data_IF_439880477696
#
_entry.id   IF_439880477696
#
_cell.length_a   1.000
_cell.length_b   1.000
_cell.length_c   1.000
_cell.angle_alpha   90.00
_cell.angle_beta   90.00
_cell.angle_gamma   90.00
#
_symmetry.space_group_name_H-M   'P 1'
#
loop_
_entity.id
_entity.type
_entity.pdbx_description
1 polymer ?
#
# COMPACT_ATOMS: atom_id res chain seq x y z
N UNK A 1 -5.43 33.27 -14.69
CA UNK A 1 -6.12 33.18 -13.20
C UNK A 1 -6.07 31.65 -12.60
N UNK A 2 -5.01 30.45 -11.92
CA UNK A 2 -5.37 29.52 -12.04
C UNK A 2 -6.03 29.15 -10.76
N UNK A 3 -6.76 28.73 -11.48
CA UNK A 3 -8.03 28.47 -10.32
C UNK A 3 -7.50 27.43 -9.56
N UNK A 4 -7.53 27.69 -8.19
CA UNK A 4 -7.15 26.68 -6.92
C UNK A 4 -7.95 25.57 -7.04
N UNK A 5 -8.06 24.57 -7.43
CA UNK A 5 -8.89 23.17 -7.57
C UNK A 5 -9.90 22.88 -6.44
N UNK A 6 -9.52 23.19 -5.51
CA UNK A 6 -10.57 22.77 -4.17
C UNK A 6 -11.32 23.99 -4.00
N UNK A 7 -11.52 25.20 -4.26
CA UNK A 7 -12.10 26.52 -4.09
C UNK A 7 -13.47 26.29 -4.75
N UNK A 8 -14.01 25.73 -6.19
CA UNK A 8 -14.83 25.65 -6.70
C UNK A 8 -15.90 24.57 -6.48
N UNK A 9 -15.75 22.98 -6.05
CA UNK A 9 -16.47 22.59 -5.45
C UNK A 9 -16.76 22.08 -4.24
N UNK A 10 -17.42 22.75 -3.61
CA UNK A 10 -17.75 22.63 -2.03
C UNK A 10 -17.51 21.01 -1.71
N UNK A 11 -18.53 20.50 -2.38
CA UNK A 11 -18.41 19.16 -2.00
C UNK A 11 -17.52 17.80 -1.95
N UNK A 12 -16.29 18.86 -3.07
CA UNK A 12 -15.08 17.65 -3.11
C UNK A 12 -14.19 18.06 -2.20
N UNK A 13 -14.69 19.48 -1.90
CA UNK A 13 -13.37 20.25 -0.53
C UNK A 13 -13.78 19.71 0.59
N UNK A 14 -14.99 19.24 0.67
CA UNK A 14 -15.24 18.82 2.38
C UNK A 14 -15.15 17.27 2.34
N UNK A 15 -15.35 16.55 1.22
CA UNK A 15 -15.33 15.34 0.93
C UNK A 15 -13.64 14.82 1.40
N UNK A 16 -12.68 16.00 0.83
CA UNK A 16 -10.96 15.62 0.77
C UNK A 16 -10.85 16.42 2.21
N UNK A 17 -11.21 17.06 2.88
CA UNK A 17 -11.05 17.53 4.32
C UNK A 17 -11.68 16.31 5.12
N UNK A 18 -12.32 16.11 5.11
CA UNK A 18 -12.93 14.91 5.84
C UNK A 18 -12.03 13.80 5.77
N UNK A 19 -11.87 13.27 4.56
CA UNK A 19 -10.97 11.81 3.83
C UNK A 19 -9.71 12.29 4.12
N UNK A 20 -8.81 13.64 4.44
CA UNK A 20 -7.24 13.56 4.13
C UNK A 20 -6.77 13.24 5.76
N UNK A 21 -8.00 13.26 7.00
CA UNK A 21 -7.82 13.07 7.92
C UNK A 21 -7.35 11.88 8.06
N UNK A 22 -8.45 10.95 8.14
CA UNK A 22 -8.27 9.30 8.11
C UNK A 22 -6.99 9.18 7.12
N UNK A 23 -7.06 9.28 6.08
CA UNK A 23 -5.50 9.10 5.18
C UNK A 23 -3.93 8.70 6.32
N UNK A 24 -4.30 9.97 6.84
CA UNK A 24 -3.08 9.90 7.86
C UNK A 24 -3.09 9.43 8.68
N UNK A 25 -4.42 9.31 9.29
CA UNK A 25 -4.76 8.38 10.76
C UNK A 25 -3.85 6.45 10.11
N UNK A 26 -4.68 6.48 8.80
CA UNK A 26 -4.64 4.97 8.84
C UNK A 26 -2.74 4.87 7.97
N UNK A 27 -2.39 5.72 8.13
CA UNK A 27 -0.50 5.77 7.31
C UNK A 27 -0.12 5.40 9.03
N UNK A 28 -0.35 6.06 9.88
CA UNK A 28 0.34 5.85 11.90
C UNK A 28 0.06 4.89 11.83
N UNK A 29 -1.16 4.01 11.64
CA UNK A 29 -1.94 2.69 12.44
C UNK A 29 -0.83 1.80 11.44
N UNK A 30 -1.01 1.58 9.91
CA UNK A 30 0.11 1.02 9.21
C UNK A 30 1.85 0.97 9.68
N UNK A 31 2.09 2.49 9.84
CA UNK A 31 3.19 2.14 10.20
C UNK A 31 3.59 2.09 11.92
N UNK A 32 2.71 1.72 12.64
CA UNK A 32 2.90 1.29 14.14
C UNK A 32 3.06 0.10 13.76
N UNK A 33 2.55 -0.64 12.66
CA UNK A 33 2.34 -1.88 12.70
C UNK A 33 3.36 -2.65 12.00
N UNK A 34 3.95 -2.01 10.73
CA UNK A 34 5.39 -2.36 10.48
C UNK A 34 6.30 -1.90 10.94
N UNK A 35 6.42 -1.24 12.64
CA UNK A 35 7.79 -1.19 13.00
C UNK A 35 7.49 -2.04 14.27
N UNK A 36 6.29 -2.94 14.44
CA UNK A 36 5.75 -3.42 15.38
C UNK A 36 6.54 -4.93 14.51
N UNK A 37 6.45 -4.90 13.41
CA UNK A 37 6.68 -6.62 12.96
C UNK A 37 8.10 -6.31 12.32
N UNK A 38 8.74 -5.10 12.49
CA UNK A 38 10.30 -5.28 12.21
C UNK A 38 11.02 -5.67 13.74
N UNK A 39 10.25 -4.79 14.80
CA UNK A 39 10.98 -5.74 16.23
C UNK A 39 10.28 -7.12 16.63
N UNK A 40 9.33 -8.03 15.88
CA UNK A 40 9.30 -9.04 16.23
C UNK A 40 9.95 -9.89 15.64
N UNK A 41 10.52 -9.02 13.88
CA UNK A 41 11.26 -9.73 12.85
C UNK A 41 12.76 -9.80 13.75
N UNK A 42 13.23 -8.85 14.23
CA UNK A 42 14.60 -8.65 14.60
C UNK A 42 14.94 -9.58 15.80
N UNK A 43 14.16 -9.60 16.63
CA UNK A 43 14.00 -10.42 19.01
C UNK A 43 14.25 -12.00 17.64
N UNK A 44 12.93 -12.41 16.85
CA UNK A 44 13.27 -13.68 16.06
C UNK A 44 14.46 -13.83 15.58
N UNK A 45 15.22 -12.98 14.61
CA UNK A 45 16.83 -12.81 14.12
C UNK A 45 17.58 -13.35 15.22
N UNK A 46 17.85 -12.66 16.41
CA UNK A 46 18.89 -12.60 17.57
C UNK A 46 18.49 -14.40 18.63
N UNK A 47 16.90 -14.15 18.70
CA UNK A 47 16.70 -15.57 19.16
C UNK A 47 17.26 -16.90 17.89
N UNK A 48 16.80 -16.56 16.98
CA UNK A 48 17.50 -17.61 16.12
C UNK A 48 18.69 -17.91 16.09
N UNK A 49 19.87 -16.64 16.53
CA UNK A 49 21.35 -16.77 16.49
C UNK A 49 21.66 -17.70 17.68
N UNK A 50 21.01 -16.51 18.82
CA UNK A 50 21.14 -17.30 20.01
C UNK A 50 21.23 -18.52 20.24
N UNK A 51 20.11 -19.16 19.90
CA UNK A 51 19.64 -20.31 19.45
C UNK A 51 20.66 -21.49 18.67
N UNK A 52 20.86 -20.76 17.60
CA UNK A 52 21.91 -21.47 16.90
C UNK A 52 23.25 -21.76 17.44
N UNK A 53 23.31 -20.83 18.56
CA UNK A 53 25.08 -20.70 19.07
C UNK A 53 24.97 -21.86 20.32
N UNK A 54 23.98 -21.61 20.61
CA UNK A 54 22.84 -22.75 22.07
C UNK A 54 22.81 -24.22 21.00
N UNK A 55 22.54 -24.30 20.19
CA UNK A 55 21.82 -25.24 19.71
C UNK A 55 23.00 -26.12 18.82
N UNK A 56 24.63 -25.55 18.78
CA UNK A 56 25.79 -26.52 18.81
C UNK A 56 25.70 -27.55 19.89
N UNK A 57 25.28 -26.60 21.10
CA UNK A 57 25.63 -27.01 22.06
C UNK A 57 24.27 -27.92 22.55
N UNK A 58 23.32 -27.80 21.94
CA UNK A 58 22.01 -28.81 22.24
C UNK A 58 21.86 -29.26 21.36
N UNK A 59 22.19 -30.17 20.44
CA UNK A 59 21.80 -31.11 18.86
C UNK A 59 22.17 -32.34 19.91
N UNK A 60 22.11 -32.22 20.99
CA UNK A 60 21.70 -33.40 21.83
C UNK A 60 20.07 -33.98 22.04
N UNK A 61 19.61 -33.00 22.37
CA UNK A 61 18.25 -33.12 23.15
C UNK A 61 17.10 -32.07 22.63
N UNK A 62 16.17 -32.49 21.59
CA UNK A 62 14.91 -32.52 21.66
C UNK A 62 14.39 -31.09 20.66
N UNK A 63 14.43 -31.28 19.78
CA UNK A 63 13.36 -30.76 18.42
C UNK A 63 11.97 -29.73 19.08
N UNK A 64 12.34 -29.54 20.02
CA UNK A 64 10.36 -29.09 20.73
C UNK A 64 11.33 -27.98 21.46
N UNK A 65 11.08 -26.14 20.54
CA UNK A 65 10.60 -25.15 21.46
C UNK A 65 10.84 -24.11 20.10
N UNK A 66 8.99 -24.11 19.73
CA UNK A 66 8.53 -22.95 18.91
C UNK A 66 8.91 -21.74 20.07
N UNK A 67 9.43 -20.83 20.12
CA UNK A 67 9.64 -19.79 20.90
C UNK A 67 10.10 -18.63 19.98
N UNK A 68 9.61 -17.90 18.97
CA UNK A 68 10.04 -16.51 18.48
C UNK A 68 8.94 -15.57 18.94
N UNK A 69 9.15 -14.41 18.88
CA UNK A 69 8.17 -13.49 19.40
C UNK A 69 7.41 -13.33 18.71
N UNK A 70 5.65 -13.50 19.14
CA UNK A 70 4.60 -13.36 18.77
C UNK A 70 4.57 -11.81 18.27
N UNK A 71 4.13 -12.09 16.75
CA UNK A 71 3.78 -11.25 16.47
C UNK A 71 2.29 -10.80 16.26
N UNK A 72 1.83 -10.55 17.39
CA UNK A 72 0.34 -10.62 17.64
C UNK A 72 -0.80 -10.07 16.86
N UNK A 73 -2.06 -10.88 16.93
CA UNK A 73 -2.86 -10.60 15.90
C UNK A 73 -3.27 -9.00 15.56
N UNK A 74 -3.39 -8.12 16.84
CA UNK A 74 -4.13 -6.89 16.68
C UNK A 74 -2.66 -6.10 15.93
N UNK A 75 -1.30 -6.13 15.62
CA UNK A 75 -0.21 -5.61 14.86
C UNK A 75 -0.36 -6.02 13.72
N UNK A 76 -0.69 -7.22 12.85
CA UNK A 76 -0.71 -7.70 11.46
C UNK A 76 -1.93 -6.83 11.42
N UNK A 77 -3.28 -6.58 11.66
CA UNK A 77 -4.25 -6.04 11.72
C UNK A 77 -4.19 -4.86 11.28
N UNK A 78 -3.50 -3.94 12.34
CA UNK A 78 -3.21 -2.48 12.15
C UNK A 78 -2.02 -2.63 10.61
N UNK A 79 -1.03 -2.82 10.82
CA UNK A 79 -0.24 -3.04 9.44
C UNK A 79 -1.21 -3.18 8.11
N UNK A 80 -1.36 -4.41 7.57
CA UNK A 80 -2.18 -4.66 6.66
C UNK A 80 -3.64 -3.85 6.29
N UNK A 81 -4.89 -3.61 7.45
CA UNK A 81 -5.59 -2.98 7.48
C UNK A 81 -5.52 -1.25 7.44
N UNK A 82 -4.30 -1.13 8.22
CA UNK A 82 -3.83 0.38 8.42
C UNK A 82 -3.08 0.63 6.56
N UNK A 83 -2.34 0.49 6.68
CA UNK A 83 -1.79 0.38 4.65
C UNK A 83 -3.23 0.42 3.47
N UNK A 84 -3.74 -0.44 3.82
CA UNK A 84 -4.83 -0.82 2.72
C UNK A 84 -6.22 0.15 3.19
N UNK A 85 -6.21 0.83 4.06
CA UNK A 85 -7.17 1.59 4.56
C UNK A 85 -6.79 3.21 3.70
N UNK A 86 -5.66 3.50 3.85
CA UNK A 86 -4.84 4.46 3.71
C UNK A 86 -4.72 4.93 1.81
N UNK A 87 -4.58 3.54 1.89
CA UNK A 87 -4.25 3.92 -0.26
C UNK A 87 -5.39 3.65 -0.54
N UNK A 88 -7.32 3.61 -0.02
CA UNK A 88 -8.15 3.68 -0.46
C UNK A 88 -8.55 4.97 -0.27
N UNK A 89 -8.22 5.53 1.11
CA UNK A 89 -8.43 7.06 1.01
C UNK A 89 -7.65 7.73 0.34
N UNK A 90 -6.72 7.37 -0.46
CA UNK A 90 -5.41 8.20 -1.05
C UNK A 90 -6.51 8.44 -2.71
N UNK A 91 -7.60 7.14 -2.97
CA UNK A 91 -7.95 6.85 -4.33
C UNK A 91 -8.99 8.02 -4.44
N UNK A 92 -9.71 8.04 -2.97
CA UNK A 92 -11.02 9.09 -2.89
C UNK A 92 -10.48 10.65 -3.23
N UNK A 93 -8.80 10.89 -2.47
CA UNK A 93 -8.30 11.90 -2.36
C UNK A 93 -7.59 12.44 -3.65
N UNK A 94 -7.56 11.34 -4.72
CA UNK A 94 -6.95 11.15 -5.95
C UNK A 94 -8.39 11.90 -6.79
N UNK A 95 -9.65 11.18 -6.80
CA UNK A 95 -10.47 11.70 -7.11
C UNK A 95 -11.19 13.53 -6.74
N UNK A 96 -10.64 13.61 -6.03
CA UNK A 96 -10.63 14.89 -5.46
C UNK A 96 -9.75 16.82 -6.32
N UNK A 97 -8.96 15.86 -6.72
CA UNK A 97 -7.88 16.76 -7.60
C UNK A 97 -8.82 16.63 -8.92
N UNK A 98 -8.54 17.71 -9.46
CA UNK A 98 -8.73 17.99 -10.96
C UNK A 98 -7.48 17.34 -11.88
N UNK A 99 -7.89 16.88 -13.08
CA UNK A 99 -7.72 16.00 -14.38
C UNK A 99 -6.55 16.56 -14.24
N UNK A 100 -5.30 16.28 -14.90
CA UNK A 100 -4.09 16.99 -15.58
C UNK A 100 -4.69 17.15 -16.74
N UNK A 101 -3.60 17.64 -18.22
CA UNK A 101 -4.14 17.36 -19.59
C UNK A 101 -4.29 16.13 -20.16
N UNK A 102 -2.83 15.33 -19.80
CA UNK A 102 -2.38 14.19 -20.23
C UNK A 102 -2.89 13.20 -18.61
N UNK A 103 -4.22 13.05 -18.87
CA UNK A 103 -4.96 12.03 -17.42
C UNK A 103 -5.98 11.47 -18.02
N UNK A 104 -5.53 10.99 -19.53
CA UNK A 104 -6.77 9.72 -20.02
C UNK A 104 -6.68 8.42 -19.49
N UNK A 105 -5.79 7.80 -18.42
CA UNK A 105 -5.81 6.60 -17.91
C UNK A 105 -6.10 6.85 -16.36
N UNK A 106 -6.37 8.02 -15.79
CA UNK A 106 -7.01 8.08 -14.28
C UNK A 106 -8.04 6.97 -14.20
N UNK A 107 -8.76 7.07 -14.51
CA UNK A 107 -9.99 6.42 -14.10
C UNK A 107 -9.72 4.32 -13.88
N UNK A 108 -8.80 4.17 -14.95
CA UNK A 108 -8.07 3.01 -15.07
C UNK A 108 -7.01 2.61 -13.88
N UNK A 109 -6.19 3.98 -14.03
CA UNK A 109 -5.70 3.69 -12.82
C UNK A 109 -6.10 3.84 -11.16
N UNK A 110 -6.92 4.45 -10.89
CA UNK A 110 -7.86 4.79 -10.08
C UNK A 110 -8.21 2.99 -9.63
N UNK A 111 -8.62 2.73 -10.61
CA UNK A 111 -9.83 1.33 -10.09
C UNK A 111 -8.58 0.36 -10.11
N UNK A 112 -7.77 0.18 -11.07
CA UNK A 112 -6.80 -0.57 -10.89
C UNK A 112 -5.76 -0.72 -9.45
N UNK A 113 -5.25 0.28 -8.55
CA UNK A 113 -5.23 0.59 -7.09
C UNK A 113 -6.25 0.00 -6.50
N UNK A 114 -7.47 0.53 -6.64
CA UNK A 114 -8.56 -0.10 -5.50
C UNK A 114 -8.76 -1.75 -5.79
N UNK A 115 -8.39 -2.34 -7.24
CA UNK A 115 -8.85 -3.37 -7.07
C UNK A 115 -7.26 -4.05 -6.41
N UNK A 116 -6.25 -3.62 -6.46
CA UNK A 116 -5.45 -4.88 -5.86
C UNK A 116 -5.67 -4.25 -4.35
N UNK A 117 -5.87 -3.51 -4.24
CA UNK A 117 -6.03 -2.99 -2.40
C UNK A 117 -6.68 -4.17 -1.88
N UNK A 118 -7.62 -3.84 -2.43
CA UNK A 118 -9.14 -4.74 -1.84
C UNK A 118 -8.78 -6.06 -2.31
N UNK A 119 -8.42 -7.23 -3.20
CA UNK A 119 -7.48 -8.59 -3.61
C UNK A 119 -6.38 -8.42 -2.20
N UNK A 120 -5.79 -7.51 -2.19
CA UNK A 120 -4.90 -7.80 -1.14
C UNK A 120 -5.37 -7.50 0.71
N UNK A 121 -6.04 -7.04 1.04
CA UNK A 121 -6.55 -7.08 1.85
C UNK A 121 -7.24 -8.22 2.02
N UNK A 122 -7.89 -8.77 1.37
CA UNK A 122 -8.95 -9.74 1.59
C UNK A 122 -8.01 -11.30 1.29
N UNK A 123 -6.97 -11.08 0.87
CA UNK A 123 -5.96 -12.25 0.95
C UNK A 123 -4.46 -12.18 1.95
N UNK A 124 -4.19 -10.98 2.65
CA UNK A 124 -3.35 -10.49 3.31
C UNK A 124 -3.80 -10.48 4.87
N UNK A 125 -4.69 -10.36 5.30
CA UNK A 125 -5.74 -10.04 6.53
C UNK A 125 -5.61 -11.66 7.24
N UNK A 126 -6.09 -12.54 6.15
CA UNK A 126 -6.67 -13.99 6.94
C UNK A 126 -5.06 -14.75 7.11
N UNK A 127 -4.53 -14.25 6.06
CA UNK A 127 -3.07 -15.37 6.06
C UNK A 127 -2.08 -14.58 6.56
N UNK A 128 -2.04 -13.35 7.01
CA UNK A 128 -0.99 -12.48 7.97
C UNK A 128 -0.99 -13.99 8.97
N UNK A 129 -1.91 -14.34 9.91
CA UNK A 129 -1.58 -15.09 11.00
C UNK A 129 -1.26 -16.37 11.32
N UNK A 130 -0.88 -16.65 9.70
CA UNK A 130 -0.23 -17.89 9.48
C UNK A 130 1.09 -17.96 8.89
N UNK A 131 1.76 -16.30 8.34
CA UNK A 131 2.83 -15.82 7.92
C UNK A 131 4.02 -15.27 9.17
N UNK A 132 5.07 -15.60 8.72
CA UNK A 132 6.38 -15.01 9.42
C UNK A 132 5.88 -13.29 9.42
N UNK A 133 6.20 -12.74 10.48
CA UNK A 133 6.31 -10.39 10.39
C UNK A 133 7.22 -10.36 9.45
N UNK A 134 7.93 -11.22 8.79
CA UNK A 134 8.72 -10.58 7.71
C UNK A 134 8.09 -11.19 6.27
N UNK A 135 7.50 -12.21 6.16
CA UNK A 135 6.74 -11.98 5.00
C UNK A 135 5.65 -11.75 4.97
N UNK A 136 4.77 -10.98 6.43
CA UNK A 136 3.65 -10.28 6.26
C UNK A 136 4.51 -8.60 5.22
N UNK A 137 5.38 -8.47 5.99
CA UNK A 137 5.74 -6.83 5.02
C UNK A 137 6.24 -7.27 3.99
N UNK A 138 7.27 -7.98 3.56
CA UNK A 138 7.14 -8.44 2.02
C UNK A 138 6.23 -8.27 1.21
N UNK A 139 5.05 -9.16 1.63
CA UNK A 139 3.61 -8.99 0.86
C UNK A 139 3.44 -7.31 0.96
N UNK A 140 3.66 -6.62 1.78
CA UNK A 140 2.94 -5.21 2.08
C UNK A 140 3.64 -4.63 0.86
N UNK A 141 4.78 -5.16 0.58
CA UNK A 141 6.15 -3.65 0.43
C UNK A 141 5.47 -4.64 -1.37
N UNK A 142 5.78 -5.78 -1.64
CA UNK A 142 5.58 -6.18 -2.76
C UNK A 142 4.04 -5.62 -3.72
N UNK A 143 2.70 -5.57 -2.43
CA UNK A 143 1.56 -4.50 -3.02
C UNK A 143 2.15 -3.07 -3.38
N UNK A 144 2.82 -2.65 -2.68
CA UNK A 144 2.92 -1.12 -3.11
C UNK A 144 3.89 -0.82 -4.54
N UNK A 145 4.97 -2.20 -5.03
CA UNK A 145 5.57 -1.99 -5.83
C UNK A 145 4.88 -2.22 -7.08
N UNK A 146 3.66 -3.04 -6.95
CA UNK A 146 3.10 -3.50 -8.36
C UNK A 146 1.79 -2.21 -8.44
N UNK A 147 1.45 -1.43 -7.22
CA UNK A 147 0.72 -0.30 -7.57
C UNK A 147 1.53 0.77 -8.56
N UNK A 148 2.87 0.29 -7.53
CA UNK A 148 3.94 2.12 -8.52
C UNK A 148 3.95 1.65 -9.52
N UNK A 149 4.38 0.20 -9.92
CA UNK A 149 4.92 -0.37 -11.40
C UNK A 149 3.09 0.42 -11.87
N UNK A 150 2.46 0.11 -11.91
CA UNK A 150 0.51 0.29 -12.94
C UNK A 150 0.83 1.62 -12.52
N UNK A 151 0.85 2.14 -11.96
CA UNK A 151 0.87 3.53 -11.77
C UNK A 151 1.39 4.68 -13.14
N UNK A 152 3.11 4.23 -12.53
CA UNK A 152 4.08 4.75 -13.51
C UNK A 152 4.19 4.06 -15.18
N UNK A 153 3.31 2.82 -15.35
CA UNK A 153 3.45 2.62 -16.92
C UNK A 153 2.03 3.59 -17.55
N UNK A 154 0.81 3.76 -16.50
CA UNK A 154 0.22 4.03 -17.01
C UNK A 154 0.17 5.78 -17.43
N UNK A 155 0.99 6.64 -16.13
CA UNK A 155 1.21 7.92 -16.17
C UNK A 155 2.56 8.39 -17.39
N UNK A 156 3.28 6.91 -17.82
CA UNK A 156 4.48 7.39 -18.62
C UNK A 156 3.46 6.97 -20.02
N UNK A 157 2.70 5.82 -20.67
CA UNK A 157 1.92 6.02 -21.64
C UNK A 157 1.20 6.89 -21.78
N UNK A 158 0.65 7.76 -20.69
CA UNK A 158 -0.69 8.88 -21.05
C UNK A 158 0.89 9.90 -21.46
N UNK A 159 1.51 10.37 -20.80
CA UNK A 159 2.70 11.20 -21.47
C UNK A 159 3.63 10.99 -22.64
N UNK A 160 3.59 9.42 -23.47
CA UNK A 160 3.99 9.79 -24.50
C UNK A 160 3.11 9.00 -25.33
N UNK A 161 1.73 9.46 -25.37
CA UNK A 161 0.60 8.80 -26.38
C UNK A 161 0.70 7.84 -26.88
N UNK A 162 1.12 6.56 -25.98
CA UNK A 162 1.10 5.23 -26.13
C UNK A 162 -0.22 4.51 -26.30
N UNK A 163 -1.38 5.23 -25.50
CA UNK A 163 -2.74 4.31 -26.17
C UNK A 163 -3.09 5.21 -27.56
N UNK A 164 -3.25 3.98 -28.16
CA UNK A 164 -3.75 4.48 -30.05
C UNK A 164 -4.92 4.13 -29.42
N UNK A 165 -5.77 3.17 -29.06
CA UNK A 165 -6.99 3.14 -28.63
C UNK A 165 -7.76 4.23 -28.18
N UNK A 166 -7.02 5.08 -27.37
CA UNK A 166 -7.52 6.53 -26.50
C UNK A 166 -7.60 7.64 -27.29
N UNK A 167 -8.32 8.55 -27.51
CA UNK A 167 -8.56 9.42 -28.51
C UNK A 167 -7.90 10.49 -27.26
N UNK A 168 -7.06 11.40 -27.99
CA UNK A 168 -6.82 12.58 -27.14
C UNK A 168 -7.56 13.79 -27.52
N UNK A 169 -8.26 14.04 -26.75
CA UNK A 169 -8.55 15.68 -27.45
C UNK A 169 -7.61 16.85 -27.94
N UNK A 170 -6.81 16.92 -26.99
CA UNK A 170 -5.83 18.19 -26.90
C UNK A 170 -4.68 17.53 -27.98
N UNK A 171 -4.32 16.97 -28.88
CA UNK A 171 -4.01 16.30 -30.15
C UNK A 171 -4.59 17.35 -30.89
N UNK A 172 -5.82 16.87 -31.31
CA UNK A 172 -6.81 16.84 -32.11
C UNK A 172 -6.71 18.53 -32.08
N UNK A 173 -6.53 19.47 -31.50
CA UNK A 173 -6.73 21.24 -31.32
C UNK A 173 -5.06 21.63 -31.91
N UNK A 174 -4.20 20.67 -31.90
CA UNK A 174 -2.66 21.22 -32.38
C UNK A 174 -2.26 20.42 -33.77
N UNK A 175 -3.19 19.92 -34.16
CA UNK A 175 -2.80 19.08 -35.77
C UNK A 175 -4.81 18.63 -36.54
N UNK A 176 -4.97 20.11 -37.08
CA UNK A 176 -6.09 19.87 -37.37
C UNK A 176 -6.16 19.07 -38.47
#
# INVERSE_FOLDING_TARGET
GEKHAVRYAARKGMTWSMVHLFYHACLILGATGLGEALQASAESIVNAEKSARVAVEASIRAGEAGGGAVFDAKWRWLLCAGYGAAVLFSTVLSMCHQKGPYSVTRYYRLGARTVIVIASLLTSVPLSTSLSPLSVVGIVFAVICTIAAVEFFLVQGDRLHLWGWIDYPELREKHP
#
